data_IF_207216621952
#
_entry.id   IF_207216621952
#
_cell.length_a   1.000
_cell.length_b   1.000
_cell.length_c   1.000
_cell.angle_alpha   90.00
_cell.angle_beta   90.00
_cell.angle_gamma   90.00
#
_symmetry.space_group_name_H-M   'P 1'
#
loop_
_entity.id
_entity.type
_entity.pdbx_description
1 polymer ?
#
# COMPACT_ATOMS: atom_id res chain seq x y z
N UNK A 1 4.48 4.62 -15.19
CA UNK A 1 4.35 4.30 -14.11
C UNK A 1 3.87 5.73 -14.00
N UNK A 2 2.98 6.13 -13.01
CA UNK A 2 3.02 7.33 -12.52
C UNK A 2 3.40 7.81 -11.12
N UNK A 3 4.51 8.45 -11.02
CA UNK A 3 4.84 8.78 -9.31
C UNK A 3 4.26 10.02 -8.78
N UNK A 4 3.36 9.68 -8.53
CA UNK A 4 1.92 10.73 -7.47
C UNK A 4 2.80 12.08 -7.59
N UNK A 5 2.70 13.12 -8.29
CA UNK A 5 3.48 14.52 -8.21
C UNK A 5 3.25 15.52 -6.75
N UNK A 6 2.07 15.33 -6.36
CA UNK A 6 1.74 15.83 -5.32
C UNK A 6 2.64 15.21 -3.86
N UNK A 7 2.69 13.77 -4.33
CA UNK A 7 3.63 12.94 -2.70
C UNK A 7 5.07 13.32 -3.15
N UNK A 8 5.78 14.09 -4.22
CA UNK A 8 7.03 14.51 -4.42
C UNK A 8 7.16 15.62 -4.07
N UNK A 9 6.34 16.73 -4.81
CA UNK A 9 6.33 18.35 -4.16
C UNK A 9 6.19 18.14 -2.65
N UNK A 10 5.09 17.99 -1.93
CA UNK A 10 5.19 17.06 -0.71
C UNK A 10 6.01 17.16 0.32
N UNK A 11 6.86 16.27 0.01
CA UNK A 11 7.57 15.65 0.47
C UNK A 11 8.97 16.61 0.21
N UNK A 12 9.41 17.43 -0.53
CA UNK A 12 10.12 18.45 -0.91
C UNK A 12 10.04 19.28 -0.03
N UNK A 13 8.69 19.41 0.00
CA UNK A 13 8.19 21.09 0.87
C UNK A 13 8.46 20.99 2.20
N UNK A 14 8.51 19.81 2.61
CA UNK A 14 8.63 19.02 3.76
C UNK A 14 10.27 19.07 4.17
N UNK A 15 10.84 18.81 3.61
CA UNK A 15 12.26 18.78 3.70
C UNK A 15 12.73 20.30 3.93
N UNK A 16 12.46 21.22 2.82
CA UNK A 16 12.53 22.70 3.36
C UNK A 16 12.13 23.31 4.24
N UNK A 17 11.10 22.80 4.94
CA UNK A 17 10.72 23.31 6.48
C UNK A 17 11.32 22.84 7.25
N UNK A 18 12.02 21.43 7.45
CA UNK A 18 12.82 20.72 7.83
C UNK A 18 14.41 21.35 8.19
N UNK A 19 15.03 22.26 7.19
CA UNK A 19 16.04 22.37 7.02
C UNK A 19 16.02 24.04 7.82
N UNK A 20 14.67 24.66 7.49
CA UNK A 20 14.02 25.73 7.82
C UNK A 20 14.37 26.11 9.82
N UNK A 21 13.54 25.24 10.07
CA UNK A 21 13.33 24.48 11.83
C UNK A 21 14.84 24.36 12.37
N UNK A 22 15.92 23.83 11.89
CA UNK A 22 16.97 23.70 12.34
C UNK A 22 16.93 21.79 12.67
N UNK A 23 15.85 21.17 11.99
CA UNK A 23 15.84 20.15 12.32
C UNK A 23 16.74 19.24 10.82
N UNK A 24 17.86 19.34 10.82
CA UNK A 24 19.07 18.73 9.93
C UNK A 24 18.83 16.96 9.83
N UNK A 25 18.87 16.59 10.47
CA UNK A 25 18.88 15.09 11.06
C UNK A 25 17.62 14.24 10.27
N UNK A 26 16.42 14.85 10.63
CA UNK A 26 15.61 14.68 9.75
C UNK A 26 15.23 14.88 8.66
N UNK A 27 15.47 16.09 8.49
CA UNK A 27 15.68 16.62 6.87
C UNK A 27 16.30 15.53 6.03
N UNK A 28 17.90 14.90 6.51
CA UNK A 28 18.86 14.20 6.06
C UNK A 28 18.05 12.50 5.68
N UNK A 29 17.62 12.07 6.92
CA UNK A 29 16.91 10.71 7.42
C UNK A 29 15.84 10.80 6.07
N UNK A 30 14.79 12.00 5.64
CA UNK A 30 13.76 11.86 4.66
C UNK A 30 14.44 11.93 3.33
N UNK A 31 15.35 12.62 3.11
CA UNK A 31 16.26 12.35 1.62
C UNK A 31 16.31 11.33 1.00
N UNK A 32 17.12 10.63 2.56
CA UNK A 32 17.80 9.00 2.32
C UNK A 32 16.94 8.13 1.96
N UNK A 33 15.74 8.42 2.22
CA UNK A 33 14.15 7.54 2.40
C UNK A 33 13.78 8.23 1.01
N UNK A 34 13.44 9.47 0.99
CA UNK A 34 13.10 9.61 -0.52
C UNK A 34 13.69 8.65 -1.72
N UNK A 35 15.31 9.09 -1.47
CA UNK A 35 16.09 8.15 -2.29
C UNK A 35 15.79 6.45 -2.53
N UNK A 36 15.44 6.02 -1.42
CA UNK A 36 15.27 4.44 -1.72
C UNK A 36 13.78 4.06 -2.31
N UNK A 37 13.04 4.84 -1.62
CA UNK A 37 11.71 5.05 -2.42
C UNK A 37 11.74 4.89 -3.51
N UNK A 38 12.49 6.42 -4.49
CA UNK A 38 12.61 5.97 -5.80
C UNK A 38 13.08 4.97 -6.52
N UNK A 39 14.54 4.53 -6.31
CA UNK A 39 15.18 3.65 -6.44
C UNK A 39 14.38 2.20 -6.65
N UNK A 40 13.73 2.08 -5.88
CA UNK A 40 12.40 0.82 -5.86
C UNK A 40 11.55 1.24 -7.12
N UNK A 41 10.76 2.38 -7.07
CA UNK A 41 9.99 2.82 -8.13
C UNK A 41 10.37 2.75 -9.40
N UNK A 42 11.61 2.96 -9.67
CA UNK A 42 12.57 3.22 -10.88
C UNK A 42 13.30 1.71 -11.20
N UNK A 43 13.27 1.05 -10.40
CA UNK A 43 13.93 -0.18 -10.88
C UNK A 43 12.89 -0.82 -11.94
N UNK A 44 14.08 -0.87 -13.08
CA UNK A 44 13.27 -1.00 -14.71
C UNK A 44 12.84 -2.76 -15.24
N UNK A 45 12.00 -2.69 -15.20
CA UNK A 45 11.16 -3.91 -16.12
C UNK A 45 10.98 -5.67 -15.33
N UNK A 46 10.78 -5.15 -14.28
CA UNK A 46 10.09 -6.49 -13.44
C UNK A 46 8.81 -5.86 -12.62
N UNK A 47 7.74 -6.95 -13.51
CA UNK A 47 6.32 -7.11 -13.19
C UNK A 47 6.08 -7.56 -11.99
N UNK A 48 7.07 -8.35 -11.35
CA UNK A 48 6.94 -9.11 -9.90
C UNK A 48 8.49 -9.13 -9.56
N UNK A 49 7.95 -8.35 -8.16
CA UNK A 49 8.80 -8.16 -7.15
C UNK A 49 9.10 -8.88 -5.84
N UNK A 50 9.86 -9.35 -4.81
CA UNK A 50 10.13 -10.15 -3.63
C UNK A 50 9.10 -9.03 -2.39
N UNK A 51 8.19 -10.24 -1.64
CA UNK A 51 7.83 -9.40 -0.67
C UNK A 51 8.66 -8.91 0.03
N UNK A 52 9.52 -9.02 0.64
CA UNK A 52 10.93 -8.23 1.10
C UNK A 52 10.75 -6.74 0.66
N UNK A 53 11.27 -7.11 -1.02
CA UNK A 53 11.31 -5.12 -1.84
C UNK A 53 10.37 -4.47 -1.38
N UNK A 54 8.61 -5.32 -1.59
CA UNK A 54 7.46 -4.68 -1.85
C UNK A 54 7.32 -3.88 -0.10
N UNK A 55 7.79 -4.70 0.88
CA UNK A 55 8.05 -4.13 1.87
C UNK A 55 8.72 -2.80 1.87
N UNK A 56 9.97 -2.99 1.72
CA UNK A 56 10.40 -1.93 2.16
C UNK A 56 10.31 -0.99 1.23
N UNK A 57 9.42 -1.18 0.07
CA UNK A 57 8.81 0.17 -0.61
C UNK A 57 7.50 1.25 -0.07
N UNK A 58 7.09 -0.04 0.70
CA UNK A 58 5.99 0.66 1.73
C UNK A 58 5.82 1.00 2.88
N UNK A 59 7.31 0.31 3.18
CA UNK A 59 8.09 1.16 4.24
C UNK A 59 8.53 1.98 4.13
N UNK A 60 9.29 2.63 3.23
CA UNK A 60 9.85 4.11 2.75
C UNK A 60 8.94 5.35 2.89
N UNK A 61 7.57 4.81 2.32
CA UNK A 61 6.67 5.37 1.80
C UNK A 61 5.93 6.10 3.02
N UNK A 62 5.68 4.96 3.79
CA UNK A 62 5.42 5.13 5.61
C UNK A 62 6.31 6.12 6.44
N UNK A 63 7.49 5.45 6.50
CA UNK A 63 8.54 6.31 6.97
C UNK A 63 8.19 8.36 6.69
N UNK A 64 8.43 8.46 5.13
CA UNK A 64 7.93 9.71 4.46
C UNK A 64 6.29 10.08 5.20
N UNK A 65 5.88 9.63 5.22
CA UNK A 65 4.71 10.01 5.75
C UNK A 65 4.30 10.40 7.44
N UNK A 66 5.11 9.62 7.97
CA UNK A 66 5.08 9.36 9.51
C UNK A 66 5.88 10.69 9.93
N UNK A 67 7.11 11.13 9.22
CA UNK A 67 7.56 12.50 9.28
C UNK A 67 6.28 13.66 8.94
N UNK A 68 5.70 13.17 7.91
CA UNK A 68 4.89 14.31 7.65
C UNK A 68 3.77 14.87 8.80
N UNK A 69 3.60 13.64 9.40
CA UNK A 69 1.75 13.81 10.07
C UNK A 69 2.14 12.65 11.86
N UNK A 70 3.86 12.78 11.93
CA UNK A 70 3.63 12.45 12.96
C UNK A 70 2.80 12.62 14.82
N UNK A 71 1.80 13.55 14.62
CA UNK A 71 0.63 13.61 15.52
C UNK A 71 -0.19 13.16 14.96
N UNK A 72 -0.64 12.50 13.85
CA UNK A 72 -1.85 11.46 13.09
C UNK A 72 -2.04 10.61 13.07
N UNK A 73 -0.32 9.88 12.55
CA UNK A 73 -0.29 8.12 11.85
C UNK A 73 0.80 7.73 12.96
N UNK A 74 0.28 6.24 13.29
CA UNK A 74 1.81 5.44 13.64
C UNK A 74 1.42 4.34 12.65
N UNK A 75 2.55 3.18 12.35
CA UNK A 75 2.39 2.20 11.63
C UNK A 75 3.04 0.89 12.11
N UNK A 76 2.49 -0.21 11.94
CA UNK A 76 3.43 -1.56 12.22
C UNK A 76 3.23 -2.22 11.15
N UNK A 77 4.57 -2.88 10.73
CA UNK A 77 4.86 -4.10 9.57
C UNK A 77 4.81 -5.44 10.13
N UNK A 78 4.22 -6.22 9.91
CA UNK A 78 4.55 -7.61 10.65
C UNK A 78 4.19 -8.49 9.76
N UNK A 79 5.16 -8.87 8.86
CA UNK A 79 5.40 -9.68 8.11
C UNK A 79 6.10 -10.78 7.88
N UNK A 80 5.80 -12.14 8.26
CA UNK A 80 6.84 -13.13 8.28
C UNK A 80 7.91 -12.70 7.04
N UNK A 81 9.44 -13.26 8.19
CA UNK A 81 10.62 -13.11 7.34
C UNK A 81 10.63 -14.28 6.32
N UNK A 82 9.68 -15.36 6.63
CA UNK A 82 9.48 -16.93 6.13
C UNK A 82 8.79 -16.17 4.54
N UNK A 83 8.27 -15.28 3.97
CA UNK A 83 7.65 -14.79 3.61
C UNK A 83 8.34 -13.94 2.13
N UNK A 84 9.65 -13.16 2.51
CA UNK A 84 10.40 -12.43 2.06
C UNK A 84 11.19 -12.84 0.34
N UNK A 85 11.12 -14.16 0.37
CA UNK A 85 11.33 -14.69 -0.91
C UNK A 85 10.25 -15.51 -1.97
N UNK A 86 9.19 -14.99 -1.29
CA UNK A 86 7.87 -15.05 -2.46
C UNK A 86 7.32 -13.86 -3.21
N UNK A 87 6.86 -13.68 -4.36
CA UNK A 87 6.72 -12.89 -5.50
C UNK A 87 5.22 -12.56 -5.66
N UNK A 88 5.37 -10.93 -5.37
CA UNK A 88 3.88 -10.38 -5.68
C UNK A 88 4.30 -9.15 -7.27
N UNK A 89 3.38 -9.32 -7.72
CA UNK A 89 2.89 -7.70 -8.46
C UNK A 89 3.41 -6.64 -8.16
N UNK A 90 4.53 -5.85 -8.65
CA UNK A 90 4.84 -4.48 -8.38
C UNK A 90 3.64 -3.88 -8.02
N UNK A 91 4.02 -2.72 -6.57
CA UNK A 91 3.08 -1.73 -6.06
C UNK A 91 1.67 -2.50 -6.09
N UNK A 92 1.79 -3.75 -5.22
CA UNK A 92 0.54 -4.01 -5.04
C UNK A 92 0.14 -3.67 -3.78
N UNK A 93 0.72 -3.21 -2.63
CA UNK A 93 0.31 -3.17 -1.11
C UNK A 93 0.08 -1.34 -0.91
N UNK A 94 1.09 -0.52 -1.77
CA UNK A 94 1.32 1.00 -1.71
C UNK A 94 -0.23 1.34 -1.67
N UNK A 95 -1.16 1.45 -3.05
CA UNK A 95 -2.34 1.76 -3.40
C UNK A 95 -3.21 1.66 -2.19
N UNK A 96 -3.23 0.33 -1.55
CA UNK A 96 -3.84 0.36 -0.16
C UNK A 96 -3.65 1.05 0.79
N UNK A 97 -2.23 0.63 1.03
CA UNK A 97 -1.46 1.69 2.40
C UNK A 97 -1.96 3.17 1.73
N UNK A 98 -1.95 3.74 0.75
CA UNK A 98 -2.56 5.08 0.76
C UNK A 98 -4.09 4.62 0.66
N UNK A 99 -4.63 4.25 0.36
CA UNK A 99 -6.23 4.24 1.08
C UNK A 99 -6.41 4.81 2.43
N UNK A 100 -5.58 3.66 3.09
CA UNK A 100 -5.74 3.30 4.86
C UNK A 100 -5.68 4.99 4.98
N UNK A 101 -4.66 5.56 4.61
CA UNK A 101 -4.18 6.66 5.27
C UNK A 101 -4.99 8.41 4.73
N UNK A 102 -5.33 8.36 3.47
CA UNK A 102 -6.11 9.40 2.72
C UNK A 102 -7.41 9.24 3.65
N UNK A 103 -8.07 8.22 3.08
CA UNK A 103 -9.75 7.94 3.73
C UNK A 103 -9.79 6.98 5.10
N UNK A 104 -9.25 6.23 5.72
CA UNK A 104 -9.41 6.37 6.78
C UNK A 104 -8.88 6.98 8.22
N UNK A 105 -6.94 7.31 8.25
CA UNK A 105 -6.56 7.99 9.00
C UNK A 105 -6.93 9.33 9.17
N UNK A 106 -6.45 10.22 7.74
CA UNK A 106 -6.72 11.99 7.92
C UNK A 106 -8.01 12.21 8.04
N UNK A 107 -8.87 11.17 8.09
CA UNK A 107 -10.54 11.73 8.37
C UNK A 107 -11.01 11.45 9.67
N UNK A 108 -9.93 10.77 10.69
CA UNK A 108 -9.79 11.25 11.90
C UNK A 108 -9.56 11.85 12.51
N UNK A 109 -10.29 12.42 13.97
CA UNK A 109 -9.94 13.46 15.21
C UNK A 109 -8.83 13.17 15.75
N UNK A 110 -8.15 11.90 16.03
CA UNK A 110 -7.02 11.12 16.99
C UNK A 110 -6.09 10.51 15.75
N UNK A 111 -4.68 9.76 16.73
CA UNK A 111 -3.97 9.64 16.13
C UNK A 111 -5.06 8.40 15.59
N UNK A 112 -4.13 7.75 14.84
CA UNK A 112 -4.78 6.13 14.40
C UNK A 112 -3.36 5.39 13.29
N UNK A 113 -3.60 4.17 13.31
CA UNK A 113 -2.38 3.39 13.33
C UNK A 113 -3.09 2.65 11.79
N UNK A 114 -1.88 2.04 10.83
CA UNK A 114 -2.00 1.34 9.74
C UNK A 114 -0.97 -0.22 10.49
N UNK A 115 -1.74 -1.33 10.33
CA UNK A 115 -1.03 -2.35 10.60
C UNK A 115 -1.07 -3.10 8.89
N UNK A 116 0.25 -3.62 8.51
CA UNK A 116 0.09 -4.45 7.44
C UNK A 116 0.85 -5.35 8.18
N UNK A 117 0.02 -6.70 7.53
CA UNK A 117 0.24 -8.24 8.29
C UNK A 117 0.62 -9.06 6.91
N UNK A 118 1.64 -10.21 6.53
CA UNK A 118 1.41 -10.81 6.07
C UNK A 118 1.72 -12.89 6.67
N UNK A 119 0.73 -13.44 6.12
CA UNK A 119 1.49 -14.96 6.44
C UNK A 119 1.04 -15.61 5.77
N UNK A 120 1.66 -16.97 5.45
CA UNK A 120 1.05 -18.11 4.49
C UNK A 120 0.41 -19.09 5.30
N UNK A 121 -0.62 -19.66 4.36
CA UNK A 121 -1.25 -20.88 4.82
C UNK A 121 -1.85 -21.57 3.53
N UNK A 122 -1.20 -22.44 3.52
CA UNK A 122 -0.96 -23.75 3.42
C UNK A 122 -0.07 -23.01 1.88
N UNK A 123 -0.73 -23.17 0.68
CA UNK A 123 -0.23 -22.49 -0.64
C UNK A 123 -0.71 -21.26 -0.78
N UNK A 124 -1.34 -20.51 -0.21
CA UNK A 124 -1.34 -19.01 -0.25
C UNK A 124 -0.77 -18.29 0.72
N UNK A 125 -0.21 -17.00 0.28
CA UNK A 125 -0.23 -15.67 0.71
C UNK A 125 -1.34 -14.76 0.55
N UNK A 126 -1.49 -14.91 2.28
CA UNK A 126 -2.22 -13.88 2.62
C UNK A 126 -1.98 -12.32 3.29
N UNK A 127 -1.95 -11.02 2.55
CA UNK A 127 -1.41 -9.85 2.99
C UNK A 127 -2.64 -9.25 3.33
N UNK A 128 -2.93 -8.51 4.52
CA UNK A 128 -3.58 -7.24 5.08
C UNK A 128 -3.11 -6.49 5.69
N UNK A 129 -3.61 -5.33 5.11
CA UNK A 129 -3.77 -3.65 5.37
C UNK A 129 -4.64 -3.73 6.39
N UNK A 130 -4.24 -3.53 7.54
CA UNK A 130 -6.15 -2.50 8.19
C UNK A 130 -5.47 -1.03 8.71
N UNK A 131 -6.77 -0.68 8.71
CA UNK A 131 -6.12 1.01 9.32
C UNK A 131 -7.58 1.09 10.44
N UNK A 132 -7.31 1.53 11.66
CA UNK A 132 -8.02 1.86 12.75
C UNK A 132 -9.00 3.28 12.50
N UNK A 133 -9.10 3.58 11.13
CA UNK A 133 -9.32 5.26 10.90
C UNK A 133 -11.23 4.90 10.81
N UNK A 134 -11.95 5.86 10.31
CA UNK A 134 -13.19 6.04 9.91
C UNK A 134 -14.30 5.31 9.61
N UNK A 135 -13.76 4.10 9.02
CA UNK A 135 -14.56 3.37 8.04
C UNK A 135 -14.87 3.41 7.57
N UNK A 136 -16.38 2.77 7.05
CA UNK A 136 -17.03 2.95 5.25
C UNK A 136 -19.02 2.55 6.37
N UNK A 137 -19.65 2.81 5.64
CA UNK A 137 -21.01 3.02 6.14
C UNK A 137 -20.97 1.22 4.85
N UNK A 138 -22.07 0.76 5.58
CA UNK A 138 -22.59 -0.77 4.42
C UNK A 138 -22.80 -0.26 2.87
N UNK A 139 -23.26 0.85 3.03
CA UNK A 139 -23.68 0.83 1.70
C UNK A 139 -22.47 1.70 0.24
N UNK A 140 -21.48 2.34 1.00
CA UNK A 140 -20.27 2.87 0.44
C UNK A 140 -19.60 1.94 0.14
N UNK A 141 -19.23 0.49 1.66
CA UNK A 141 -18.67 -0.38 1.34
C UNK A 141 -18.94 -1.52 0.19
N UNK A 142 -20.77 -1.79 0.05
CA UNK A 142 -21.10 -2.27 -0.88
C UNK A 142 -20.51 -1.99 -2.69
N UNK A 143 -20.50 -1.07 -2.27
CA UNK A 143 -20.78 0.13 -4.05
C UNK A 143 -18.98 0.01 -4.22
N UNK A 144 -18.67 -0.07 -3.44
CA UNK A 144 -16.60 0.29 -2.98
C UNK A 144 -16.38 -1.35 -3.98
N UNK A 145 -17.28 -2.18 -3.09
CA UNK A 145 -17.08 -3.79 -3.39
C UNK A 145 -17.54 -4.25 -4.86
N UNK A 146 -18.51 -3.40 -5.29
CA UNK A 146 -18.92 -3.79 -6.95
C UNK A 146 -17.41 -2.80 -7.71
N UNK A 147 -17.08 -1.76 -7.23
CA UNK A 147 -15.87 -1.78 -8.34
C UNK A 147 -14.61 -1.90 -8.79
N UNK A 148 -14.24 -2.53 -7.65
CA UNK A 148 -13.44 -3.26 -7.84
C UNK A 148 -13.55 -4.75 -8.43
N UNK A 149 -14.43 -5.25 -8.81
CA UNK A 149 -15.08 -6.06 -9.60
C UNK A 149 -15.16 -5.86 -11.37
N UNK A 150 -15.29 -4.55 -11.43
CA UNK A 150 -15.49 -3.84 -12.88
C UNK A 150 -13.77 -4.06 -13.31
N UNK A 151 -14.17 -3.91 -14.76
CA UNK A 151 -12.73 -3.90 -15.70
C UNK A 151 -12.44 -2.25 -14.62
N UNK A 152 -11.41 -1.83 -15.39
CA UNK A 152 -11.09 -0.50 -14.75
C UNK A 152 -11.07 0.61 -15.62
N UNK A 153 -12.06 1.28 -15.56
CA UNK A 153 -12.05 2.46 -16.64
C UNK A 153 -11.33 3.93 -16.05
N UNK A 154 -10.55 4.34 -16.96
CA UNK A 154 -9.30 5.69 -16.44
C UNK A 154 -10.28 6.62 -15.85
N UNK A 155 -11.58 6.63 -15.07
CA UNK A 155 -11.58 7.43 -14.61
C UNK A 155 -12.33 8.16 -13.21
N UNK A 156 -12.08 6.97 -12.56
CA UNK A 156 -13.62 6.99 -11.06
C UNK A 156 -12.59 6.82 -9.72
N UNK A 157 -13.00 7.08 -9.07
CA UNK A 157 -12.66 6.74 -8.07
C UNK A 157 -12.68 5.42 -7.59
N UNK A 158 -11.36 5.26 -6.34
CA UNK A 158 -11.06 3.91 -6.13
C UNK A 158 -10.22 3.40 -7.59
N UNK A 159 -9.55 3.70 -8.13
CA UNK A 159 -8.46 3.50 -8.93
C UNK A 159 -7.63 3.01 -8.62
N UNK A 160 -6.95 2.90 -7.49
CA UNK A 160 -6.20 2.20 -7.19
C UNK A 160 -6.03 0.61 -6.57
N UNK A 161 -6.97 0.28 -5.79
CA UNK A 161 -7.85 -0.97 -5.39
C UNK A 161 -8.53 -1.63 -6.67
N UNK A 162 -9.17 -1.15 -7.70
CA UNK A 162 -9.39 -1.95 -8.78
C UNK A 162 -8.38 -2.08 -9.67
N UNK A 163 -7.30 -1.35 -9.70
CA UNK A 163 -6.39 -1.94 -10.56
C UNK A 163 -5.43 -2.99 -9.56
N UNK A 164 -5.15 -2.89 -8.72
CA UNK A 164 -4.57 -4.31 -7.53
C UNK A 164 -5.53 -5.22 -8.21
N UNK A 165 -7.18 -4.86 -7.90
CA UNK A 165 -7.40 -6.54 -7.99
C UNK A 165 -7.68 -7.30 -9.46
N UNK A 166 -7.73 -6.31 -10.66
CA UNK A 166 -7.85 -7.19 -12.18
C UNK A 166 -6.33 -7.00 -12.06
N UNK A 167 -5.56 -6.80 -11.71
CA UNK A 167 -3.81 -7.21 -12.23
C UNK A 167 -3.84 -8.71 -11.59
N UNK A 168 -4.31 -8.78 -10.11
CA UNK A 168 -4.14 -10.07 -9.31
C UNK A 168 -4.73 -11.00 -10.04
N UNK A 169 -6.15 -10.39 -10.58
CA UNK A 169 -7.07 -11.27 -11.52
C UNK A 169 -6.41 -11.92 -12.96
N UNK A 170 -5.50 -10.87 -13.08
CA UNK A 170 -4.71 -11.51 -14.83
C UNK A 170 -3.82 -12.19 -14.13
N UNK A 171 -2.93 -11.94 -13.39
CA UNK A 171 -1.84 -13.13 -13.20
C UNK A 171 -2.28 -14.17 -12.63
N UNK A 172 -3.34 -14.03 -11.51
CA UNK A 172 -3.55 -15.82 -10.81
C UNK A 172 -4.87 -15.96 -10.85
N UNK A 173 -5.60 -15.41 -11.63
CA UNK A 173 -7.20 -15.78 -11.54
C UNK A 173 -7.88 -15.61 -11.34
N UNK A 174 -9.29 -15.29 -11.54
CA UNK A 174 -10.04 -14.50 -10.94
C UNK A 174 -11.08 -14.76 -9.01
N UNK A 175 -10.14 -16.40 -8.93
CA UNK A 175 -10.34 -16.75 -7.36
C UNK A 175 -9.64 -15.97 -6.06
N UNK A 176 -8.60 -15.79 -6.86
CA UNK A 176 -7.31 -14.50 -6.08
C UNK A 176 -8.33 -13.14 -6.27
N UNK A 177 -7.47 -12.38 -5.55
CA UNK A 177 -7.52 -10.72 -5.46
C UNK A 177 -7.54 -10.01 -4.02
N UNK A 178 -8.84 -9.35 -4.04
CA UNK A 178 -8.61 -7.79 -2.90
C UNK A 178 -9.97 -8.50 -2.25
N UNK A 179 -9.99 -8.14 -0.93
CA UNK A 179 -11.44 -8.47 -0.20
C UNK A 179 -11.15 -7.15 0.73
N UNK A 180 -12.33 -6.49 0.86
CA UNK A 180 -12.53 -5.59 1.72
C UNK A 180 -13.53 -5.76 2.76
N UNK A 181 -13.01 -5.21 4.34
CA UNK A 181 -14.13 -5.37 5.45
C UNK A 181 -14.32 -4.27 5.83
N UNK A 182 -15.05 -3.02 6.33
CA UNK A 182 -14.97 -1.94 7.22
C UNK A 182 -16.12 -2.02 7.77
N UNK A 183 -16.32 -0.84 8.76
CA UNK A 183 -17.15 -0.38 9.45
C UNK A 183 -17.10 0.79 9.99
N UNK A 184 -18.24 1.59 10.35
CA UNK A 184 -18.17 3.13 10.76
C UNK A 184 -17.55 2.98 11.69
N UNK A 185 -16.26 3.74 12.39
CA UNK A 185 -15.74 4.26 13.48
C UNK A 185 -14.97 3.07 14.23
N UNK A 186 -14.79 1.57 13.20
CA UNK A 186 -13.60 0.54 13.24
C UNK A 186 -12.44 0.52 12.34
N UNK A 187 -12.82 1.44 11.45
CA UNK A 187 -11.68 1.17 10.07
C UNK A 187 -11.93 0.56 9.31
N UNK A 188 -10.69 0.05 8.35
CA UNK A 188 -11.32 -0.55 7.65
C UNK A 188 -9.65 -1.83 7.42
N UNK A 189 -9.94 -3.13 6.57
CA UNK A 189 -9.27 -4.10 6.24
C UNK A 189 -9.44 -4.57 4.92
N UNK A 190 -8.39 -4.60 4.42
CA UNK A 190 -8.15 -4.80 2.93
C UNK A 190 -7.19 -6.29 3.13
N UNK A 191 -7.45 -7.17 2.50
CA UNK A 191 -7.04 -8.84 2.30
C UNK A 191 -6.56 -8.55 0.70
N UNK A 192 -5.84 -9.11 0.93
CA UNK A 192 -5.03 -9.54 -0.39
C UNK A 192 -4.93 -11.02 -0.10
N UNK A 193 -5.25 -11.82 -1.29
CA UNK A 193 -5.17 -14.05 -1.42
C UNK A 193 -4.49 -13.70 -2.81
N UNK A 194 -3.28 -14.63 -2.84
CA UNK A 194 -2.45 -14.76 -4.09
C UNK A 194 -2.05 -16.31 -3.39
N UNK A 195 -1.44 -17.07 -4.71
CA UNK A 195 -0.51 -18.31 -4.71
C UNK A 195 0.46 -17.98 -4.23
N UNK A 196 1.17 -19.08 -3.53
CA UNK A 196 2.66 -18.80 -2.27
C UNK A 196 3.70 -19.13 -3.90
N UNK A 197 4.17 -18.22 -5.03
CA UNK A 197 4.92 -18.30 -5.86
C UNK A 197 6.27 -17.73 -5.45
N UNK A 198 7.78 -18.69 -5.80
CA UNK A 198 8.86 -17.86 -5.62
C UNK A 198 9.26 -17.44 -7.04
N UNK A 199 8.64 -17.87 -8.17
CA UNK A 199 9.35 -17.82 -9.40
C UNK A 199 8.06 -17.83 -10.53
N UNK A 200 8.05 -16.33 -10.89
CA UNK A 200 6.82 -15.80 -11.55
C UNK A 200 7.48 -15.44 -13.10
N UNK A 201 7.58 -16.48 -14.32
CA UNK A 201 8.16 -16.19 -15.18
C UNK A 201 6.92 -15.49 -16.14
N UNK A 202 6.69 -14.15 -16.64
CA UNK A 202 5.85 -13.37 -16.97
C UNK A 202 4.77 -14.09 -17.77
N UNK A 203 4.73 -15.28 -18.27
CA UNK A 203 3.41 -15.63 -18.48
C UNK A 203 2.23 -16.03 -17.65
N UNK A 204 1.11 -16.09 -17.73
CA UNK A 204 0.01 -16.02 -16.70
C UNK A 204 -0.15 -17.74 -16.13
N UNK A 205 -0.04 -18.10 -14.83
CA UNK A 205 0.08 -19.24 -14.40
C UNK A 205 -1.23 -19.76 -14.68
N UNK A 206 -1.22 -20.70 -15.89
CA UNK A 206 -2.57 -21.52 -16.32
C UNK A 206 -2.49 -22.57 -15.28
#
# INVERSE_FOLDING_TARGET
EQINPHFLYNTLDTIVWLIECNETEQATEMVVTLSDFFRLVLSHGQEFISIRMEEQHVRSYLQIQEIRYHDIMEYHILIDPELYDYQIPKMTLQPIVENALYHGIKCKRSKGQICIRGEKKQDLLILTVTDDGVGMEEADLQDLQKEIEKPCKQTDRGFGLANVNERLHMYFGAEYGVKIASRPGEGTQVTIVIPAVHNVTGEAIT
#
